data_IF_753295021856
#
_entry.id   IF_753295021856
#
_cell.length_a   1.000
_cell.length_b   1.000
_cell.length_c   1.000
_cell.angle_alpha   90.00
_cell.angle_beta   90.00
_cell.angle_gamma   90.00
#
_symmetry.space_group_name_H-M   'P 1'
#
loop_
_entity.id
_entity.type
_entity.pdbx_description
1 polymer ?
#
# COMPACT_ATOMS: atom_id res chain seq x y z
N UNK A 1 -37.71 -41.34 -63.26
CA UNK A 1 -37.72 -40.14 -61.86
C UNK A 1 -37.40 -40.50 -60.94
N UNK A 2 -35.59 -40.47 -60.39
CA UNK A 2 -35.28 -40.38 -59.26
C UNK A 2 -35.47 -39.25 -58.15
N UNK A 3 -35.67 -39.92 -57.15
CA UNK A 3 -36.23 -39.21 -56.30
C UNK A 3 -35.31 -39.22 -55.01
N UNK A 4 -34.16 -38.75 -54.70
CA UNK A 4 -32.70 -38.83 -53.55
C UNK A 4 -33.50 -38.23 -52.48
N UNK A 5 -33.62 -38.41 -50.94
CA UNK A 5 -33.96 -38.13 -49.99
C UNK A 5 -32.40 -37.27 -49.41
N UNK A 6 -32.97 -35.96 -48.79
CA UNK A 6 -32.30 -35.11 -48.40
C UNK A 6 -32.10 -35.27 -47.04
N UNK A 7 -31.28 -36.13 -46.03
CA UNK A 7 -31.07 -36.16 -44.74
C UNK A 7 -30.12 -35.55 -44.37
N UNK A 8 -30.79 -33.95 -43.49
CA UNK A 8 -30.20 -32.89 -43.03
C UNK A 8 -29.55 -33.86 -41.71
N UNK A 9 -28.05 -33.59 -41.12
CA UNK A 9 -27.64 -33.90 -40.10
C UNK A 9 -26.88 -32.97 -39.57
N UNK A 10 -27.70 -32.59 -38.20
CA UNK A 10 -27.32 -31.61 -37.62
C UNK A 10 -26.50 -31.92 -36.51
N UNK A 11 -24.97 -31.60 -36.60
CA UNK A 11 -23.65 -31.75 -35.65
C UNK A 11 -23.93 -30.75 -34.72
N UNK A 12 -23.83 -31.24 -33.30
CA UNK A 12 -24.40 -30.56 -32.33
C UNK A 12 -22.91 -30.45 -31.86
N UNK A 13 -21.93 -29.13 -32.22
CA UNK A 13 -20.81 -28.71 -31.36
C UNK A 13 -20.55 -28.86 -29.98
N UNK A 14 -20.33 -29.98 -29.04
CA UNK A 14 -20.46 -29.52 -28.17
C UNK A 14 -19.07 -28.82 -27.07
N UNK A 15 -19.07 -27.44 -27.07
CA UNK A 15 -18.31 -26.39 -26.56
C UNK A 15 -17.83 -26.69 -25.38
N UNK A 16 -16.50 -27.57 -25.03
CA UNK A 16 -15.85 -27.89 -23.78
C UNK A 16 -15.76 -26.59 -23.02
N UNK A 17 -16.24 -26.31 -22.20
CA UNK A 17 -16.00 -25.33 -21.13
C UNK A 17 -14.86 -25.72 -20.69
N UNK A 18 -13.85 -25.52 -20.41
CA UNK A 18 -12.93 -25.90 -19.62
C UNK A 18 -12.94 -24.59 -18.86
N UNK A 19 -13.44 -25.02 -17.06
CA UNK A 19 -13.00 -24.40 -15.92
C UNK A 19 -11.52 -23.97 -15.72
N UNK A 20 -10.72 -22.70 -15.87
CA UNK A 20 -9.76 -22.27 -15.69
C UNK A 20 -10.20 -22.44 -13.78
N UNK A 21 -9.97 -23.23 -13.25
CA UNK A 21 -9.85 -22.82 -11.50
C UNK A 21 -8.85 -21.84 -10.94
N UNK A 22 -9.30 -20.93 -10.54
CA UNK A 22 -8.82 -20.03 -10.25
C UNK A 22 -7.77 -20.36 -8.80
N UNK A 23 -6.33 -20.19 -9.24
CA UNK A 23 -5.55 -20.71 -8.61
C UNK A 23 -5.88 -19.97 -7.25
N UNK A 24 -5.66 -20.22 -5.92
CA UNK A 24 -5.77 -19.28 -4.90
C UNK A 24 -4.46 -18.52 -4.88
N UNK A 25 -4.47 -17.49 -4.59
CA UNK A 25 -2.84 -16.53 -4.81
C UNK A 25 -2.08 -17.35 -3.69
N UNK A 26 -1.01 -17.36 -3.97
CA UNK A 26 0.07 -18.24 -3.06
C UNK A 26 0.10 -17.00 -1.65
N UNK A 27 0.15 -17.69 -0.49
CA UNK A 27 0.59 -16.79 0.79
C UNK A 27 0.74 -18.16 1.77
N UNK A 28 2.02 -17.79 2.35
CA UNK A 28 2.78 -18.70 2.64
C UNK A 28 2.66 -19.06 4.56
N UNK A 29 1.66 -20.20 4.68
CA UNK A 29 1.21 -19.97 5.89
C UNK A 29 1.45 -20.61 7.48
N UNK A 30 2.94 -20.83 6.85
CA UNK A 30 3.68 -20.92 8.34
C UNK A 30 3.83 -19.39 9.26
N UNK A 31 3.54 -19.86 10.85
CA UNK A 31 3.25 -18.83 11.22
C UNK A 31 4.37 -17.92 11.85
N UNK A 32 5.83 -18.84 10.85
CA UNK A 32 6.74 -17.90 11.11
C UNK A 32 7.77 -17.32 10.00
N UNK A 33 7.32 -17.36 9.23
CA UNK A 33 7.27 -16.86 7.85
C UNK A 33 6.98 -15.50 7.52
N UNK A 34 8.03 -14.49 7.24
CA UNK A 34 7.86 -13.42 7.13
C UNK A 34 7.71 -13.18 5.94
N UNK A 35 6.48 -12.23 5.51
CA UNK A 35 5.99 -12.42 3.92
C UNK A 35 6.38 -10.75 3.60
N UNK A 36 6.64 -10.52 2.35
CA UNK A 36 7.68 -9.44 2.51
C UNK A 36 7.31 -8.83 0.61
N UNK A 37 6.35 -7.73 0.63
CA UNK A 37 5.96 -7.44 -0.54
C UNK A 37 7.06 -6.62 -1.47
N UNK A 38 7.06 -6.53 -2.57
CA UNK A 38 8.72 -5.62 -3.64
C UNK A 38 8.20 -5.16 -4.95
N UNK A 39 7.79 -4.00 -4.94
CA UNK A 39 7.65 -3.32 -6.15
C UNK A 39 9.40 -3.14 -6.35
N UNK A 40 9.67 -3.11 -7.84
CA UNK A 40 10.67 -3.59 -8.67
C UNK A 40 10.10 -2.50 -9.90
N UNK A 41 10.69 -1.01 -10.21
CA UNK A 41 10.28 -0.38 -11.02
C UNK A 41 11.97 0.41 -12.12
N UNK A 42 11.62 0.18 -13.03
CA UNK A 42 12.39 0.87 -14.00
C UNK A 42 12.50 2.62 -13.85
N UNK A 43 13.73 3.59 -14.24
CA UNK A 43 14.14 4.69 -14.57
C UNK A 43 13.31 5.77 -14.35
N UNK A 44 11.98 5.22 -15.48
CA UNK A 44 10.68 5.76 -15.98
C UNK A 44 9.76 5.86 -14.93
N UNK A 45 9.57 4.85 -13.90
CA UNK A 45 8.91 4.29 -12.94
C UNK A 45 7.86 3.41 -13.43
N UNK A 46 8.12 2.60 -14.31
CA UNK A 46 7.43 1.33 -14.95
C UNK A 46 7.73 0.08 -13.84
N UNK A 47 6.74 -0.18 -13.51
CA UNK A 47 6.84 -1.78 -12.64
C UNK A 47 7.24 -2.77 -13.67
N UNK A 48 8.65 -3.61 -13.13
CA UNK A 48 9.44 -4.66 -13.98
C UNK A 48 9.26 -5.58 -13.50
N UNK A 49 8.59 -6.35 -14.66
CA UNK A 49 8.11 -7.78 -14.59
C UNK A 49 9.34 -8.79 -14.73
N UNK A 50 8.91 -10.23 -14.59
CA UNK A 50 9.37 -11.49 -15.02
C UNK A 50 11.07 -10.98 -14.24
N UNK A 51 11.11 -11.13 -12.88
CA UNK A 51 12.07 -11.35 -12.17
C UNK A 51 11.99 -12.39 -11.84
N UNK A 52 13.37 -13.43 -11.32
CA UNK A 52 13.10 -14.71 -10.99
C UNK A 52 13.61 -14.30 -8.93
N UNK A 53 13.36 -14.92 -8.56
CA UNK A 53 13.79 -15.38 -6.99
C UNK A 53 15.30 -14.89 -6.81
N UNK A 54 16.31 -15.54 -7.84
CA UNK A 54 17.75 -15.13 -7.97
C UNK A 54 17.75 -13.76 -8.10
N UNK A 55 17.31 -12.96 -8.83
CA UNK A 55 17.62 -11.29 -8.81
C UNK A 55 17.81 -10.68 -7.24
N UNK A 56 17.16 -11.54 -6.32
CA UNK A 56 16.89 -10.63 -4.83
C UNK A 56 17.94 -11.38 -3.98
N UNK A 57 18.42 -10.34 -3.05
CA UNK A 57 19.40 -10.55 -1.97
C UNK A 57 18.23 -9.48 -1.09
N UNK A 58 17.42 -10.70 -0.12
CA UNK A 58 17.42 -9.94 1.36
C UNK A 58 18.26 -10.02 2.56
N UNK A 59 18.33 -8.90 3.46
CA UNK A 59 18.71 -8.82 4.71
C UNK A 59 17.79 -8.61 5.78
N UNK A 60 18.09 -9.07 6.77
CA UNK A 60 17.54 -8.58 8.09
C UNK A 60 18.57 -8.34 9.17
N UNK A 61 18.64 -6.87 10.09
CA UNK A 61 19.52 -6.45 10.73
C UNK A 61 20.97 -6.93 10.26
N UNK A 62 21.09 -5.89 8.93
CA UNK A 62 22.64 -6.84 8.01
C UNK A 62 22.41 -8.45 7.50
N UNK A 63 21.88 -9.40 8.43
CA UNK A 63 22.76 -10.64 7.87
C UNK A 63 21.64 -11.19 6.99
N UNK A 64 22.20 -11.60 5.50
CA UNK A 64 21.78 -12.59 4.59
C UNK A 64 21.09 -13.17 5.11
N UNK A 65 19.67 -13.52 4.33
CA UNK A 65 18.27 -14.41 4.96
C UNK A 65 17.95 -15.16 3.42
N UNK A 66 17.92 -16.28 3.62
CA UNK A 66 17.34 -17.34 2.41
C UNK A 66 15.43 -17.07 1.90
N UNK A 67 15.78 -17.23 0.89
CA UNK A 67 14.10 -16.89 0.08
C UNK A 67 13.37 -18.24 0.77
N UNK A 68 12.81 -18.50 1.13
CA UNK A 68 12.12 -19.68 0.52
C UNK A 68 10.59 -20.09 0.19
N UNK A 69 10.04 -18.78 -0.36
CA UNK A 69 9.12 -18.85 -0.77
C UNK A 69 9.50 -16.85 -2.26
N UNK A 70 8.00 -17.10 -3.27
CA UNK A 70 8.79 -16.39 -4.23
C UNK A 70 7.32 -16.85 -5.02
N UNK A 71 7.09 -15.64 -5.22
CA UNK A 71 5.73 -14.92 -6.24
C UNK A 71 5.41 -13.96 -6.80
N UNK A 72 5.49 -14.08 -7.89
CA UNK A 72 5.17 -12.48 -9.18
C UNK A 72 3.71 -12.60 -9.18
N UNK A 73 3.32 -11.44 -8.83
CA UNK A 73 1.84 -10.94 -8.26
C UNK A 73 1.80 -9.59 -9.60
N UNK A 74 0.83 -9.65 -10.51
CA UNK A 74 0.34 -8.91 -11.32
C UNK A 74 -0.58 -9.11 -11.75
N UNK A 75 -1.94 -8.05 -10.91
CA UNK A 75 -3.25 -7.62 -10.80
C UNK A 75 -3.75 -6.79 -12.04
N UNK A 76 -2.79 -6.37 -12.70
CA UNK A 76 -3.68 -5.78 -14.06
C UNK A 76 -4.72 -6.20 -14.63
N UNK A 77 -5.38 -6.18 -14.69
CA UNK A 77 -6.76 -6.17 -15.31
C UNK A 77 -7.70 -7.67 -15.64
N UNK A 78 -6.81 -8.12 -13.93
CA UNK A 78 -7.68 -9.59 -13.70
C UNK A 78 -8.92 -8.90 -13.30
N UNK A 79 -9.75 -9.56 -13.97
CA UNK A 79 -11.67 -9.81 -13.48
C UNK A 79 -11.77 -10.31 -11.86
N UNK A 80 -10.68 -10.98 -11.81
CA UNK A 80 -10.96 -11.21 -10.07
C UNK A 80 -11.50 -10.51 -9.21
N UNK A 81 -12.34 -10.00 -8.31
CA UNK A 81 -12.81 -9.54 -7.61
C UNK A 81 -11.72 -9.26 -5.67
N UNK A 82 -11.27 -10.53 -5.86
CA UNK A 82 -9.57 -10.75 -4.75
C UNK A 82 -8.94 -10.22 -5.44
N UNK A 83 -8.41 -9.59 -6.27
CA UNK A 83 -7.20 -9.06 -7.16
C UNK A 83 -7.52 -7.46 -6.85
N UNK A 84 -8.14 -7.03 -6.22
CA UNK A 84 -8.62 -5.99 -5.95
C UNK A 84 -7.49 -4.87 -4.59
N UNK A 85 -7.20 -3.68 -4.69
CA UNK A 85 -6.53 -3.19 -4.01
C UNK A 85 -7.25 -2.68 -3.03
N UNK A 86 -7.05 -2.80 -1.53
CA UNK A 86 -7.48 -1.83 -0.57
C UNK A 86 -6.47 -0.43 -0.42
N UNK A 87 -7.51 0.73 -0.47
CA UNK A 87 -6.84 1.99 -0.57
C UNK A 87 -7.59 2.64 0.63
N UNK A 88 -6.99 3.14 1.89
CA UNK A 88 -7.00 4.20 2.97
C UNK A 88 -6.53 5.33 2.12
N UNK A 89 -7.46 6.12 2.34
CA UNK A 89 -7.06 7.86 2.20
C UNK A 89 -6.71 8.51 3.63
N UNK A 90 -5.71 9.12 3.91
CA UNK A 90 -5.86 9.70 5.40
C UNK A 90 -5.29 11.52 4.87
N UNK A 91 -6.74 12.20 5.18
CA UNK A 91 -6.56 13.97 4.85
C UNK A 91 -6.68 14.46 6.24
N UNK A 92 -4.70 15.11 5.88
CA UNK A 92 -4.54 16.07 6.95
C UNK A 92 -5.47 17.16 7.07
N UNK A 93 -6.05 17.11 8.46
CA UNK A 93 -7.15 18.27 8.36
C UNK A 93 -6.46 19.08 9.60
N UNK A 94 -5.41 18.76 10.32
CA UNK A 94 -5.07 19.34 11.43
C UNK A 94 -4.02 19.80 11.47
N UNK A 95 -2.82 19.51 10.53
CA UNK A 95 -2.07 20.22 10.17
C UNK A 95 -1.47 21.23 9.11
N UNK A 96 -2.79 21.13 8.06
CA UNK A 96 -2.89 21.96 7.08
C UNK A 96 -3.87 23.41 7.21
N UNK A 97 -3.19 24.40 6.72
CA UNK A 97 -4.20 25.58 6.70
C UNK A 97 -5.31 25.51 5.94
N UNK A 98 -6.06 26.45 6.45
CA UNK A 98 -7.64 26.86 5.99
C UNK A 98 -7.69 26.74 4.50
N UNK A 99 -6.68 27.69 4.00
CA UNK A 99 -6.28 27.38 2.16
C UNK A 99 -6.24 26.66 1.42
N UNK A 100 -5.84 25.35 1.93
CA UNK A 100 -5.57 24.22 1.39
C UNK A 100 -6.60 23.45 1.42
N UNK A 101 -7.45 24.10 1.69
CA UNK A 101 -8.97 22.95 1.87
C UNK A 101 -9.15 22.43 0.36
N UNK A 102 -9.27 23.55 -1.06
CA UNK A 102 -9.88 23.03 -2.29
C UNK A 102 -8.19 22.45 -3.19
N UNK A 103 -7.29 22.33 -2.57
CA UNK A 103 -6.22 21.19 -3.27
C UNK A 103 -6.73 20.52 -2.61
N UNK A 104 -6.37 20.34 -1.49
CA UNK A 104 -6.54 18.49 -0.82
C UNK A 104 -7.57 17.49 -1.27
N UNK A 105 -9.18 18.15 -1.34
CA UNK A 105 -9.61 17.82 -2.03
C UNK A 105 -9.81 17.24 -3.71
N UNK A 106 -9.29 18.58 -4.12
CA UNK A 106 -8.75 18.04 -5.70
C UNK A 106 -7.87 16.57 -5.91
N UNK A 107 -6.64 16.64 -5.16
CA UNK A 107 -5.86 15.78 -4.69
C UNK A 107 -6.31 14.27 -4.63
N UNK A 108 -7.59 14.24 -2.94
CA UNK A 108 -8.16 13.63 -3.12
C UNK A 108 -9.14 12.98 -4.11
N UNK A 109 -9.67 13.57 -4.38
CA UNK A 109 -10.70 13.55 -5.68
C UNK A 109 -10.12 12.47 -6.47
N UNK A 110 -8.99 13.54 -7.35
CA UNK A 110 -7.98 12.18 -8.22
C UNK A 110 -7.09 10.81 -7.74
N UNK A 111 -7.01 10.62 -6.55
CA UNK A 111 -6.46 9.34 -6.06
C UNK A 111 -7.93 8.68 -5.74
N UNK A 112 -9.44 9.09 -5.69
CA UNK A 112 -10.12 8.28 -5.68
C UNK A 112 -11.21 8.55 -7.28
N UNK A 113 -10.45 9.30 -7.96
CA UNK A 113 -10.79 8.52 -9.38
C UNK A 113 -10.01 7.53 -9.91
N UNK A 114 -9.15 6.87 -9.47
CA UNK A 114 -8.38 6.28 -10.03
C UNK A 114 -9.18 4.87 -9.41
N UNK A 115 -9.54 4.84 -8.33
CA UNK A 115 -9.99 3.54 -8.14
C UNK A 115 -10.74 2.67 -9.27
N UNK A 116 -10.97 1.86 -9.54
CA UNK A 116 -11.47 0.81 -10.67
C UNK A 116 -12.57 0.08 -9.21
N UNK A 117 -13.14 -0.45 -10.25
CA UNK A 117 -14.50 -1.23 -9.88
C UNK A 117 -14.41 -2.65 -8.27
N UNK A 118 -12.95 -3.30 -8.91
CA UNK A 118 -12.44 -4.11 -7.79
C UNK A 118 -12.22 -3.45 -6.56
N UNK A 119 -11.84 -1.90 -6.28
CA UNK A 119 -10.82 -1.58 -5.39
C UNK A 119 -12.00 -1.32 -4.16
N UNK A 120 -11.03 -1.40 -2.97
CA UNK A 120 -11.69 -1.09 -1.27
C UNK A 120 -11.33 0.25 -1.48
N UNK A 121 -11.79 1.80 -1.70
CA UNK A 121 -11.57 2.86 -1.12
C UNK A 121 -12.42 3.50 -0.25
N UNK A 122 -11.69 4.00 1.09
CA UNK A 122 -12.22 4.80 2.07
C UNK A 122 -11.31 5.74 2.56
N UNK A 123 -11.71 7.23 3.19
CA UNK A 123 -11.06 8.16 3.68
C UNK A 123 -11.28 8.35 4.39
N UNK A 124 -10.84 8.66 5.59
CA UNK A 124 -10.46 9.25 6.67
C UNK A 124 -10.20 10.73 6.64
N UNK A 125 -10.41 11.75 7.80
CA UNK A 125 -10.18 12.71 7.95
C UNK A 125 -9.71 12.54 9.60
N UNK A 126 -8.14 13.30 9.89
CA UNK A 126 -7.66 12.88 11.37
C UNK A 126 -8.87 13.67 12.31
N UNK A 127 -9.31 14.76 11.90
CA UNK A 127 -10.02 15.20 13.26
C UNK A 127 -11.32 14.33 13.45
N UNK A 128 -11.15 13.97 12.39
CA UNK A 128 -13.12 13.45 12.62
C UNK A 128 -12.95 11.63 13.63
N UNK A 129 -13.05 11.92 14.47
CA UNK A 129 -13.04 10.40 15.37
C UNK A 129 -14.40 9.42 14.90
N UNK A 130 -15.16 9.84 14.32
CA UNK A 130 -16.21 8.92 13.58
C UNK A 130 -16.01 8.37 12.30
N UNK A 131 -14.69 8.56 11.74
CA UNK A 131 -14.30 8.28 10.60
C UNK A 131 -13.96 6.75 10.39
N UNK A 132 -14.21 5.53 9.98
CA UNK A 132 -13.86 4.41 10.23
C UNK A 132 -12.86 3.69 8.70
N UNK A 133 -12.08 3.27 9.10
CA UNK A 133 -11.51 2.97 7.75
C UNK A 133 -11.69 1.47 7.01
N UNK A 134 -13.35 1.18 6.72
CA UNK A 134 -14.53 1.02 5.88
C UNK A 134 -15.25 1.69 5.31
N UNK A 135 -15.89 1.18 4.14
CA UNK A 135 -16.66 2.33 3.54
C UNK A 135 -17.04 1.85 2.13
N UNK A 136 -17.76 1.81 1.37
CA UNK A 136 -17.92 2.17 -0.06
C UNK A 136 -17.39 4.01 -0.47
N UNK A 137 -17.26 3.47 -1.91
CA UNK A 137 -16.31 4.68 -2.67
C UNK A 137 -17.47 5.83 -2.71
N UNK A 138 -19.16 5.66 -2.24
CA UNK A 138 -19.74 7.00 -2.31
C UNK A 138 -19.49 7.78 -0.91
N UNK A 139 -19.19 6.79 0.28
CA UNK A 139 -19.10 7.20 1.81
C UNK A 139 -17.63 8.03 1.84
N UNK A 140 -16.88 7.48 0.66
CA UNK A 140 -15.68 7.88 0.45
C UNK A 140 -15.77 9.52 0.26
N UNK A 141 -16.26 9.44 -1.53
CA UNK A 141 -16.25 10.84 -2.02
C UNK A 141 -17.26 11.82 -1.29
N UNK A 142 -18.19 11.27 0.17
CA UNK A 142 -18.53 12.55 0.67
C UNK A 142 -17.28 12.89 1.51
N UNK A 143 -17.21 12.25 2.19
CA UNK A 143 -15.73 12.64 3.49
C UNK A 143 -14.66 13.39 2.35
N UNK A 144 -14.22 13.29 1.53
CA UNK A 144 -13.55 14.33 0.38
C UNK A 144 -14.59 15.61 0.17
N UNK A 145 -15.65 15.62 0.06
CA UNK A 145 -16.63 17.00 -0.32
C UNK A 145 -16.62 17.68 1.28
N UNK A 146 -16.82 16.85 2.36
CA UNK A 146 -16.67 17.30 3.79
C UNK A 146 -15.33 17.84 4.17
N UNK A 147 -14.48 17.26 4.09
CA UNK A 147 -12.93 17.98 4.24
C UNK A 147 -12.59 19.59 4.52
N UNK A 148 -12.08 20.03 5.54
CA UNK A 148 -12.23 21.14 5.59
C UNK A 148 -10.55 21.02 6.65
N UNK A 149 -9.95 21.86 5.86
CA UNK A 149 -8.01 22.01 6.54
C UNK A 149 -8.53 22.71 8.07
N UNK A 150 -7.33 22.86 8.63
CA UNK A 150 -7.29 23.55 10.02
C UNK A 150 -7.93 23.24 11.23
N UNK A 151 -8.77 21.95 11.24
CA UNK A 151 -9.53 21.78 12.15
C UNK A 151 -8.52 21.85 13.41
N UNK A 152 -8.95 22.57 14.63
CA UNK A 152 -8.59 22.33 16.08
C UNK A 152 -7.25 22.67 16.16
N UNK A 153 -6.52 22.71 17.33
CA UNK A 153 -4.70 23.13 17.89
C UNK A 153 -4.04 21.48 17.71
N UNK A 154 -3.41 21.93 16.37
CA UNK A 154 -2.15 21.34 16.00
C UNK A 154 -1.21 21.47 17.07
N UNK A 155 -0.75 19.85 17.77
CA UNK A 155 0.30 19.78 18.92
C UNK A 155 1.36 18.90 18.08
N UNK A 156 2.74 19.36 18.21
CA UNK A 156 3.41 18.16 16.99
C UNK A 156 3.48 16.59 17.56
N UNK A 157 3.44 16.83 18.92
CA UNK A 157 4.07 15.16 19.60
C UNK A 157 2.30 14.33 19.76
N UNK A 158 1.65 15.20 20.25
CA UNK A 158 0.22 14.68 20.49
C UNK A 158 -0.51 14.27 18.98
N UNK A 159 -0.39 14.69 18.58
CA UNK A 159 -1.01 14.46 16.88
C UNK A 159 -0.22 13.57 15.93
N UNK A 160 1.53 13.46 16.23
CA UNK A 160 2.12 12.16 15.97
C UNK A 160 1.98 10.93 16.32
N UNK A 161 1.67 11.15 17.92
CA UNK A 161 0.88 9.89 18.61
C UNK A 161 -0.44 9.48 18.25
N UNK A 162 -0.99 10.57 17.81
CA UNK A 162 -2.52 10.25 17.06
C UNK A 162 -2.85 9.71 15.66
N UNK A 163 -2.00 10.04 15.15
CA UNK A 163 -1.93 9.41 13.64
C UNK A 163 -0.94 7.89 13.64
N UNK A 164 -0.04 7.81 14.73
CA UNK A 164 0.76 6.61 14.39
C UNK A 164 -0.60 5.63 15.09
N UNK A 165 -1.25 5.73 16.33
CA UNK A 165 -2.61 5.03 16.62
C UNK A 165 -3.47 4.75 15.61
N UNK A 166 -3.57 5.72 14.77
CA UNK A 166 -4.60 6.17 13.90
C UNK A 166 -4.34 4.22 12.42
N UNK A 167 -2.92 4.99 12.19
CA UNK A 167 -2.33 4.09 11.28
C UNK A 167 -2.34 2.70 11.75
N UNK A 168 -1.78 2.36 13.55
CA UNK A 168 -2.38 1.27 13.69
C UNK A 168 -3.25 0.80 13.57
N UNK A 169 -4.15 0.65 13.82
CA UNK A 169 -5.46 0.28 13.90
C UNK A 169 -6.16 0.32 12.45
N UNK A 170 -5.66 1.29 11.63
CA UNK A 170 -5.68 0.95 9.90
C UNK A 170 -4.98 -0.42 9.54
N UNK A 171 -3.91 -0.77 10.18
CA UNK A 171 -3.21 -1.79 10.04
C UNK A 171 -3.96 -2.69 9.81
N UNK A 172 -4.16 -2.93 11.00
CA UNK A 172 -4.92 -4.26 11.95
C UNK A 172 -5.89 -4.11 11.21
N UNK A 173 -7.02 -3.31 10.98
CA UNK A 173 -8.17 -3.56 9.98
C UNK A 173 -8.36 -3.91 8.43
N UNK A 174 -7.06 -3.48 8.10
CA UNK A 174 -6.46 -4.16 6.72
C UNK A 174 -5.62 -5.63 6.81
N UNK A 175 -5.36 -5.71 7.86
CA UNK A 175 -4.63 -7.62 7.94
C UNK A 175 -6.09 -8.32 7.98
N UNK A 176 -7.17 -7.88 8.50
CA UNK A 176 -8.28 -9.02 8.36
C UNK A 176 -8.53 -9.13 6.42
N UNK A 177 -8.60 -8.02 6.03
CA UNK A 177 -8.74 -8.03 4.22
C UNK A 177 -7.87 -9.18 3.85
N UNK A 178 -8.29 -10.44 3.78
CA UNK A 178 -7.88 -10.92 2.46
C UNK A 178 -6.94 -10.70 1.26
N UNK A 179 -6.18 -11.14 1.41
CA UNK A 179 -5.47 -11.22 -0.13
C UNK A 179 -5.43 -9.98 -0.94
N UNK A 180 -5.66 -8.92 -1.05
CA UNK A 180 -5.60 -7.79 -1.75
C UNK A 180 -4.28 -6.88 -1.20
N UNK A 181 -4.16 -5.58 -2.48
CA UNK A 181 -2.49 -5.38 -1.82
C UNK A 181 -3.25 -3.96 -1.22
N UNK A 182 -2.50 -3.50 0.17
CA UNK A 182 -3.11 -2.92 0.85
C UNK A 182 -2.00 -1.28 0.70
N UNK A 183 -2.75 -0.36 0.56
CA UNK A 183 -1.95 0.88 1.24
C UNK A 183 -2.71 1.95 1.92
N UNK A 184 -1.69 2.65 2.31
CA UNK A 184 -2.68 3.93 3.39
C UNK A 184 -1.58 5.44 2.14
N UNK A 185 -2.90 6.03 1.81
CA UNK A 185 -2.27 7.21 1.31
C UNK A 185 -2.36 8.44 1.86
N UNK A 186 -1.34 9.48 2.43
CA UNK A 186 -1.97 10.07 3.36
C UNK A 186 -1.66 11.51 2.63
N UNK A 187 -2.90 12.56 2.73
CA UNK A 187 -2.43 13.98 2.05
C UNK A 187 -2.24 14.70 2.68
N UNK A 188 -1.43 15.23 2.84
CA UNK A 188 -1.13 16.49 3.46
C UNK A 188 -0.32 17.33 4.15
N UNK A 189 0.89 17.48 5.44
CA UNK A 189 1.55 18.06 5.56
C UNK A 189 3.00 17.03 5.99
N UNK A 190 4.45 17.30 5.96
CA UNK A 190 5.14 15.95 6.15
C UNK A 190 5.29 15.91 7.42
N UNK A 191 4.99 17.07 8.29
CA UNK A 191 4.84 16.67 10.36
C UNK A 191 3.87 15.15 10.09
N UNK A 192 2.59 15.23 9.48
CA UNK A 192 1.36 14.21 9.80
C UNK A 192 2.05 13.46 9.13
N UNK A 193 1.67 13.50 7.54
CA UNK A 193 2.22 12.30 6.54
C UNK A 193 3.43 11.62 6.54
N UNK A 194 4.54 11.67 6.46
CA UNK A 194 6.07 11.04 6.94
C UNK A 194 6.39 11.71 8.07
N UNK A 195 5.96 11.02 9.51
CA UNK A 195 6.62 11.39 11.03
C UNK A 195 7.73 10.59 10.79
N UNK A 196 8.81 11.01 11.74
CA UNK A 196 10.24 10.70 10.87
C UNK A 196 10.06 9.68 12.49
N UNK A 197 10.95 9.01 12.26
CA UNK A 197 11.49 7.51 13.25
C UNK A 197 12.22 8.29 14.78
N UNK A 198 11.22 8.01 15.79
CA UNK A 198 11.77 8.75 17.08
C UNK A 198 13.27 8.37 17.41
N UNK A 199 14.26 9.12 18.16
CA UNK A 199 15.08 8.57 18.54
C UNK A 199 14.92 7.87 19.83
N UNK A 200 16.22 6.57 20.02
CA UNK A 200 15.79 5.77 21.13
C UNK A 200 15.31 6.44 22.45
N UNK A 201 15.85 7.39 23.03
CA UNK A 201 15.17 8.23 24.01
C UNK A 201 14.14 9.10 24.10
N UNK A 202 13.58 8.89 22.83
CA UNK A 202 11.84 10.46 22.93
C UNK A 202 10.89 10.00 24.42
N UNK A 203 11.07 11.21 24.72
CA UNK A 203 9.88 11.30 25.30
C UNK A 203 8.40 10.88 24.90
N UNK A 204 7.32 10.18 26.38
CA UNK A 204 5.98 9.67 25.73
C UNK A 204 6.24 8.49 25.21
N UNK A 205 4.90 8.70 24.77
CA UNK A 205 3.97 7.12 23.69
C UNK A 205 4.75 7.24 22.23
N UNK A 206 5.44 8.20 21.76
CA UNK A 206 5.60 8.62 20.50
C UNK A 206 6.34 6.92 20.14
N UNK A 207 7.71 6.75 20.57
CA UNK A 207 8.42 5.82 20.30
C UNK A 207 7.79 3.95 20.39
N UNK A 208 6.82 3.88 20.77
CA UNK A 208 6.05 2.77 21.37
C UNK A 208 4.90 3.11 20.38
N UNK A 209 4.27 3.77 20.15
CA UNK A 209 3.09 4.29 19.29
C UNK A 209 3.58 3.94 17.77
N UNK A 210 5.01 4.43 17.38
CA UNK A 210 6.21 4.21 16.27
C UNK A 210 6.21 2.14 15.72
N UNK A 211 6.86 1.83 16.84
CA UNK A 211 7.04 0.60 16.82
C UNK A 211 5.50 -0.26 16.32
N UNK A 212 4.89 0.24 17.23
CA UNK A 212 3.48 -0.48 16.97
C UNK A 212 2.77 -0.34 15.49
N UNK A 213 3.14 0.95 14.98
CA UNK A 213 2.24 1.08 13.55
C UNK A 213 3.32 0.39 12.17
N UNK A 214 4.53 0.58 12.67
CA UNK A 214 5.82 0.33 11.84
C UNK A 214 5.49 -1.59 12.04
N UNK A 215 5.24 -2.13 13.08
CA UNK A 215 5.00 -4.00 13.41
C UNK A 215 3.56 -4.01 12.90
N UNK A 216 2.47 -3.23 13.06
CA UNK A 216 1.23 -3.83 12.43
C UNK A 216 0.92 -3.37 10.84
N UNK A 217 1.53 -2.40 10.10
CA UNK A 217 2.08 -2.08 9.27
C UNK A 217 2.60 -3.29 8.54
N UNK A 218 3.78 -3.67 8.86
CA UNK A 218 4.01 -4.68 8.41
C UNK A 218 3.69 -6.12 8.20
N UNK A 219 2.90 -6.78 9.42
CA UNK A 219 2.35 -7.56 9.37
C UNK A 219 0.44 -7.95 8.47
N UNK A 220 0.13 -6.51 8.28
CA UNK A 220 -0.48 -6.40 7.24
C UNK A 220 -0.37 -6.22 6.03
N UNK A 221 1.01 -6.33 5.47
CA UNK A 221 1.37 -5.93 4.23
C UNK A 221 1.11 -4.55 3.67
N UNK A 222 1.21 -3.77 4.77
CA UNK A 222 0.42 -2.49 3.79
C UNK A 222 1.39 -0.96 3.58
N UNK A 223 1.54 -0.72 2.13
CA UNK A 223 2.41 0.46 2.20
C UNK A 223 1.82 1.99 2.52
N UNK A 224 2.78 2.70 3.33
CA UNK A 224 2.33 4.16 3.20
C UNK A 224 2.50 5.01 2.48
N UNK A 225 1.95 5.83 1.63
CA UNK A 225 2.46 6.96 0.63
C UNK A 225 2.22 8.23 1.35
N UNK A 226 2.80 9.27 0.79
CA UNK A 226 2.60 10.43 1.55
C UNK A 226 2.60 11.47 -0.03
N UNK A 227 1.18 12.01 -0.23
CA UNK A 227 1.10 13.30 -1.30
C UNK A 227 1.14 14.49 -0.52
N UNK A 228 2.14 15.25 -0.31
CA UNK A 228 2.60 16.83 0.23
C UNK A 228 1.92 17.78 -0.82
N UNK A 229 0.88 18.48 -0.28
CA UNK A 229 0.28 19.78 -0.20
C UNK A 229 1.24 20.97 -0.84
N UNK A 230 2.29 20.62 0.01
CA UNK A 230 2.93 21.82 0.49
C UNK A 230 5.11 22.12 -0.03
N UNK A 231 5.58 22.81 -0.69
CA UNK A 231 6.92 22.62 -0.97
C UNK A 231 7.51 22.71 0.34
N UNK A 232 8.35 21.60 0.74
CA UNK A 232 8.62 21.24 2.07
C UNK A 232 10.06 20.38 1.59
N UNK A 233 11.16 20.33 2.04
CA UNK A 233 12.07 19.76 2.17
C UNK A 233 12.14 18.23 2.86
N UNK A 234 12.19 17.15 2.19
CA UNK A 234 12.23 15.90 1.89
C UNK A 234 12.72 15.36 3.06
N UNK A 235 12.69 14.74 4.64
CA UNK A 235 12.92 14.41 5.28
C UNK A 235 13.18 12.50 4.83
N UNK A 236 14.16 11.61 4.99
CA UNK A 236 14.62 10.38 4.79
C UNK A 236 14.20 9.98 6.26
N UNK A 237 13.97 8.39 6.69
CA UNK A 237 14.02 7.93 7.78
C UNK A 237 12.06 8.06 8.12
N UNK A 238 11.45 8.01 7.26
CA UNK A 238 10.23 8.32 7.82
C UNK A 238 9.31 7.08 8.03
N UNK A 239 7.93 7.10 8.43
CA UNK A 239 7.25 5.89 8.27
C UNK A 239 6.79 5.61 7.06
N UNK A 240 6.89 6.12 5.97
CA UNK A 240 6.17 6.28 4.55
C UNK A 240 7.51 4.85 4.26
N UNK A 241 8.85 5.32 4.60
CA UNK A 241 9.71 4.78 3.52
C UNK A 241 10.24 3.37 5.10
N UNK A 242 9.75 3.57 6.21
CA UNK A 242 9.72 2.23 7.13
C UNK A 242 8.65 1.43 6.47
N UNK A 243 7.35 1.88 6.08
CA UNK A 243 6.59 0.40 5.52
C UNK A 243 6.64 0.44 4.12
N UNK A 244 7.80 1.31 3.31
CA UNK A 244 8.25 0.26 1.87
C UNK A 244 7.41 1.27 0.74
N UNK A 245 6.67 2.56 0.95
CA UNK A 245 6.44 3.17 -0.07
C UNK A 245 7.33 4.78 -0.45
N UNK A 246 7.04 5.46 -0.57
CA UNK A 246 7.18 6.82 -1.23
C UNK A 246 6.38 8.59 -0.90
N UNK A 247 7.26 9.39 -0.55
CA UNK A 247 6.81 10.64 -0.15
C UNK A 247 6.92 11.24 -1.84
N UNK A 248 6.09 12.10 -1.97
CA UNK A 248 5.95 12.24 -3.09
C UNK A 248 5.57 14.00 -3.24
N UNK A 249 6.50 14.88 -3.58
CA UNK A 249 6.27 16.74 -3.31
C UNK A 249 5.74 16.86 -4.94
N UNK A 250 4.77 18.12 -4.63
CA UNK A 250 5.03 18.82 -6.29
C UNK A 250 3.93 19.68 -6.27
N UNK A 251 4.35 21.17 -6.19
CA UNK A 251 3.58 22.18 -6.06
C UNK A 251 2.66 22.54 -7.48
N UNK A 252 2.83 21.79 -8.32
CA UNK A 252 2.13 22.15 -9.92
C UNK A 252 1.39 20.66 -10.11
N UNK A 253 1.56 19.65 -9.99
CA UNK A 253 0.94 18.50 -10.21
C UNK A 253 0.96 17.17 -9.40
N UNK A 254 0.44 16.52 -8.93
CA UNK A 254 0.82 15.28 -7.84
C UNK A 254 -0.47 14.01 -8.97
N UNK A 255 -0.64 14.43 -9.87
CA UNK A 255 -1.35 13.06 -10.95
C UNK A 255 -0.40 12.16 -11.26
N UNK A 256 0.90 12.54 -11.59
CA UNK A 256 1.88 11.39 -11.93
C UNK A 256 2.55 10.53 -10.91
N UNK A 257 2.22 11.03 -9.59
CA UNK A 257 2.34 10.18 -8.06
C UNK A 257 1.40 9.51 -7.90
N UNK A 258 0.06 10.07 -8.15
CA UNK A 258 -0.67 9.36 -7.79
C UNK A 258 -1.09 8.11 -8.60
N UNK A 259 -1.10 8.11 -10.05
CA UNK A 259 -0.59 7.13 -10.69
C UNK A 259 0.48 5.99 -10.33
N UNK A 260 1.47 6.54 -9.99
CA UNK A 260 2.06 6.09 -9.75
C UNK A 260 2.23 5.13 -8.50
N UNK A 261 0.96 5.78 -7.76
CA UNK A 261 1.07 4.63 -6.19
C UNK A 261 -0.15 3.03 -6.96
N UNK A 262 -1.15 3.74 -7.50
CA UNK A 262 -2.07 3.43 -8.39
C UNK A 262 -1.20 1.31 -8.89
N UNK A 263 -0.28 2.18 -9.49
CA UNK A 263 0.66 1.37 -10.37
C UNK A 263 1.28 0.12 -9.34
N UNK A 264 2.16 0.90 -8.23
CA UNK A 264 2.94 -0.24 -7.49
C UNK A 264 2.36 -0.85 -6.62
N UNK A 265 0.70 -0.48 -6.48
CA UNK A 265 -0.41 -1.09 -5.71
C UNK A 265 -0.87 -2.25 -6.83
N UNK A 266 -0.52 -2.38 -7.94
CA UNK A 266 -0.90 -3.42 -8.57
C UNK A 266 0.13 -4.65 -9.47
N UNK A 267 1.70 -4.07 -9.48
CA UNK A 267 2.54 -5.13 -9.68
C UNK A 267 3.68 -5.20 -8.66
N UNK A 268 3.86 -6.47 -7.92
CA UNK A 268 4.88 -7.22 -6.86
C UNK A 268 5.28 -8.70 -7.23
N UNK A 269 6.39 -8.47 -6.08
CA UNK A 269 6.76 -9.72 -5.99
C UNK A 269 6.53 -9.82 -4.50
N UNK A 270 6.01 -10.94 -3.87
CA UNK A 270 5.98 -11.29 -2.99
C UNK A 270 7.12 -12.87 -2.10
N UNK A 271 8.01 -12.30 -1.11
CA UNK A 271 8.95 -12.75 -0.87
C UNK A 271 8.81 -13.22 -0.04
N UNK A 272 9.58 -14.78 0.58
CA UNK A 272 8.76 -15.12 2.09
C UNK A 272 10.51 -15.55 2.74
N UNK A 273 10.49 -15.23 3.64
CA UNK A 273 12.09 -15.79 4.34
C UNK A 273 11.38 -16.33 5.96
N UNK A 274 12.35 -17.07 6.74
CA UNK A 274 12.40 -17.12 7.91
C UNK A 274 13.27 -15.91 8.62
N UNK A 275 12.67 -15.14 9.65
CA UNK A 275 13.24 -14.07 10.53
C UNK A 275 14.25 -14.20 11.08
N UNK A 276 15.03 -13.44 11.36
CA UNK A 276 16.49 -13.70 12.17
C UNK A 276 15.80 -13.35 13.51
N UNK A 277 16.61 -14.66 14.35
CA UNK A 277 16.05 -14.54 15.72
C UNK A 277 16.67 -13.97 16.88
N UNK A 278 16.43 -12.94 17.44
CA UNK A 278 16.96 -11.81 18.26
C UNK A 278 15.23 -10.90 19.01
N UNK A 279 15.85 -10.31 20.29
CA UNK A 279 15.33 -9.64 21.19
C UNK A 279 14.68 -8.34 21.09
N UNK A 280 15.44 -8.11 19.80
CA UNK A 280 14.53 -6.63 19.45
C UNK A 280 13.23 -6.12 19.21
N UNK A 281 12.67 -5.26 19.29
CA UNK A 281 11.27 -4.97 18.96
C UNK A 281 11.20 -4.03 17.34
N UNK A 282 12.45 -3.83 16.69
CA UNK A 282 12.17 -3.51 15.42
C UNK A 282 13.56 -4.38 15.04
N UNK A 283 13.18 -4.84 13.49
CA UNK A 283 14.16 -5.45 12.91
C UNK A 283 14.66 -4.23 10.90
N UNK A 284 15.72 -4.40 11.14
CA UNK A 284 16.22 -3.57 9.74
C UNK A 284 15.90 -4.29 8.69
N UNK A 285 14.62 -3.76 7.36
CA UNK A 285 15.61 -4.71 6.33
C UNK A 285 15.56 -3.80 5.16
N UNK A 286 16.50 -4.55 4.42
CA UNK A 286 17.07 -4.25 3.21
C UNK A 286 16.63 -5.16 1.80
N UNK A 287 16.16 -5.00 0.71
CA UNK A 287 16.34 -5.62 -0.74
C UNK A 287 17.26 -5.23 -1.58
N UNK A 288 17.57 -5.73 -1.92
CA UNK A 288 18.61 -5.81 -3.28
C UNK A 288 18.09 -6.17 -4.67
N UNK A 289 18.24 -5.78 -5.75
CA UNK A 289 18.13 -6.88 -7.25
C UNK A 289 18.98 -6.21 -7.88
N UNK A 290 19.65 -7.57 -8.53
CA UNK A 290 21.18 -7.67 -8.82
C UNK A 290 20.97 -7.03 -10.35
N UNK A 291 19.93 -6.95 -11.16
CA UNK A 291 19.70 -5.91 -12.47
C UNK A 291 20.05 -4.82 -12.05
N UNK A 292 20.73 -4.16 -13.04
CA UNK A 292 21.18 -2.70 -12.71
C UNK A 292 19.98 -1.96 -13.38
N UNK A 293 20.17 -0.64 -12.54
CA UNK A 293 19.48 0.46 -13.26
C UNK A 293 17.95 0.62 -12.78
N UNK A 294 17.86 -0.64 -11.57
CA UNK A 294 16.31 -1.43 -11.16
C UNK A 294 16.28 -0.34 -9.81
N UNK A 295 15.02 0.39 -9.19
CA UNK A 295 14.92 0.88 -7.95
C UNK A 295 13.46 -0.30 -7.87
N UNK A 296 14.09 -0.14 -5.79
CA UNK A 296 13.31 -1.64 -5.26
C UNK A 296 12.64 -0.42 -4.59
N UNK A 297 11.37 -0.90 -3.83
CA UNK A 297 10.24 -0.33 -2.88
C UNK A 297 10.14 -1.29 -2.29
N UNK A 298 10.35 -2.17 -0.92
CA UNK A 298 10.02 -2.77 0.08
C UNK A 298 10.43 -1.95 1.32
N UNK A 299 9.40 -2.31 2.37
CA UNK A 299 9.32 -1.99 3.69
C UNK A 299 11.04 -1.63 4.21
N UNK A 300 11.45 -0.85 4.82
CA UNK A 300 12.78 -0.62 5.60
C UNK A 300 12.85 -1.19 6.94
N UNK A 301 11.95 -1.43 7.59
CA UNK A 301 11.76 -2.10 8.70
C UNK A 301 10.68 -3.03 8.81
N UNK A 302 10.66 -3.97 10.17
CA UNK A 302 9.33 -4.76 10.34
C UNK A 302 9.51 -4.65 12.12
N UNK A 303 8.46 -4.75 12.84
CA UNK A 303 8.26 -5.54 14.08
C UNK A 303 8.50 -6.61 14.27
N UNK A 304 8.08 -6.57 15.57
CA UNK A 304 8.02 -8.58 15.98
C UNK A 304 6.37 -9.29 15.44
#
# INVERSE_FOLDING_TARGET
MKLIPLTTAAALAAVAVTSVAAQKPPSFQSLDLVDLDVVVTDRDGRAVSGLTRQDFEVREDGKAVELKAFVAVSARGSANLDDGRSVVVLLDDVGMRPAATSSIRSIAGHVAAHAGPGDDLTVIRLANRNDEPYGDRSLALARIVEYQAGVGPFDRVRTSEDVLRLVTSVSRSLELTARRRKAIVCIGSQAICNIREPRPYAVGSLRRDWIEAVGAAARANVSMYALLANRVGLSSGGIVEATGGEVFTSARDLRPAIERIWQDASHHYLLGYWPVTSRKELHSMEVKVARKGLRVLARRQRGN
#
